data_IF_320670009806
#
_entry.id   IF_320670009806
#
_cell.length_a   1.000
_cell.length_b   1.000
_cell.length_c   1.000
_cell.angle_alpha   90.00
_cell.angle_beta   90.00
_cell.angle_gamma   90.00
#
_symmetry.space_group_name_H-M   'P 1'
#
loop_
_entity.id
_entity.type
_entity.pdbx_description
1 polymer ?
#
# COMPACT_ATOMS: atom_id res chain seq x y z
N UNK A 1 7.52 -0.26 -16.31
CA UNK A 1 8.40 -1.42 -16.55
C UNK A 1 7.47 -3.39 -16.34
N UNK A 2 8.38 -3.82 -17.38
CA UNK A 2 8.14 -4.85 -16.81
C UNK A 2 8.48 -5.79 -16.25
N UNK A 3 7.96 -6.19 -14.35
CA UNK A 3 8.37 -7.24 -13.56
C UNK A 3 8.10 -8.01 -14.26
N UNK A 4 8.74 -8.87 -15.28
CA UNK A 4 9.55 -10.34 -15.43
C UNK A 4 9.50 -11.35 -13.84
N UNK A 5 8.54 -11.99 -13.87
CA UNK A 5 8.47 -13.06 -13.11
C UNK A 5 9.13 -13.74 -11.88
N UNK A 6 9.72 -12.67 -10.96
CA UNK A 6 10.92 -12.83 -9.92
C UNK A 6 9.80 -12.90 -8.65
N UNK A 7 9.24 -14.14 -8.45
CA UNK A 7 8.73 -14.79 -6.96
C UNK A 7 10.00 -14.17 -5.93
N UNK A 8 9.81 -12.63 -5.33
CA UNK A 8 10.38 -12.55 -4.32
C UNK A 8 9.66 -13.12 -2.86
N UNK A 9 10.58 -14.36 -2.37
CA UNK A 9 9.95 -14.84 -0.82
C UNK A 9 10.61 -13.74 -0.05
N UNK A 10 10.17 -13.34 1.04
CA UNK A 10 10.66 -12.76 2.14
C UNK A 10 11.50 -13.64 2.74
N UNK A 11 12.74 -13.24 3.02
CA UNK A 11 13.67 -14.15 3.92
C UNK A 11 12.44 -13.82 5.57
N UNK A 12 13.20 -14.98 6.32
CA UNK A 12 12.91 -15.49 7.27
C UNK A 12 12.92 -13.90 8.21
N UNK A 13 14.05 -13.39 8.30
CA UNK A 13 14.21 -11.72 8.89
C UNK A 13 13.30 -10.53 8.60
N UNK A 14 12.83 -10.85 7.50
CA UNK A 14 11.69 -9.97 6.60
C UNK A 14 10.66 -10.04 7.71
N UNK A 15 10.01 -11.47 7.31
CA UNK A 15 8.82 -11.82 8.01
C UNK A 15 8.45 -11.26 9.40
N UNK A 16 9.94 -11.81 10.02
CA UNK A 16 9.87 -11.40 11.57
C UNK A 16 9.50 -10.01 11.89
N UNK A 17 10.75 -8.90 11.36
CA UNK A 17 10.23 -7.63 11.71
C UNK A 17 9.32 -7.29 10.95
N UNK A 18 8.23 -7.95 9.90
CA UNK A 18 6.85 -7.17 9.67
C UNK A 18 5.73 -7.52 10.81
N UNK A 19 6.00 -8.98 11.21
CA UNK A 19 5.16 -9.65 12.68
C UNK A 19 5.55 -8.50 13.65
N UNK A 20 6.65 -8.35 13.93
CA UNK A 20 7.33 -6.97 15.27
C UNK A 20 6.41 -6.28 14.83
N UNK A 21 6.29 -5.39 14.13
CA UNK A 21 6.23 -4.18 13.17
C UNK A 21 4.54 -3.95 13.70
N UNK A 22 3.84 -5.12 13.35
CA UNK A 22 2.26 -4.91 13.39
C UNK A 22 1.93 -5.31 14.63
N UNK A 23 2.65 -5.96 15.55
CA UNK A 23 1.91 -6.83 16.67
C UNK A 23 2.34 -5.41 17.87
N UNK A 24 3.62 -4.68 17.58
CA UNK A 24 4.43 -3.54 18.53
C UNK A 24 4.23 -2.44 18.41
N UNK A 25 3.97 -1.96 17.56
CA UNK A 25 4.00 -0.70 16.48
C UNK A 25 3.15 0.00 16.36
N UNK A 26 2.27 -0.51 15.00
CA UNK A 26 0.74 -0.25 14.74
C UNK A 26 -0.20 -1.59 14.68
N UNK A 27 -1.66 -1.57 14.56
CA UNK A 27 -2.28 -2.01 14.35
C UNK A 27 -2.44 -2.09 13.29
N UNK A 28 -2.32 -3.51 12.01
CA UNK A 28 -2.63 -3.75 10.64
C UNK A 28 -3.66 -2.76 10.15
N UNK A 29 -4.98 -2.65 10.57
CA UNK A 29 -6.10 -2.23 10.38
C UNK A 29 -6.20 -0.68 10.58
N UNK A 30 -5.20 -0.34 11.56
CA UNK A 30 -5.75 1.36 11.38
C UNK A 30 -4.19 1.65 10.34
N UNK A 31 -3.17 1.17 10.25
CA UNK A 31 -2.22 1.31 8.93
C UNK A 31 -3.15 1.00 7.68
N UNK A 32 -3.78 0.17 7.43
CA UNK A 32 -4.47 0.14 6.60
C UNK A 32 -5.17 1.42 5.72
N UNK A 33 -6.12 2.21 7.26
CA UNK A 33 -6.97 2.98 7.02
C UNK A 33 -5.98 4.37 6.89
N UNK A 34 -4.76 4.32 7.29
CA UNK A 34 -4.41 5.45 7.09
C UNK A 34 -3.34 5.75 5.67
N UNK A 35 -3.05 4.47 5.06
CA UNK A 35 -2.95 4.43 3.81
C UNK A 35 -3.75 4.83 3.21
N UNK A 36 -5.03 4.19 2.77
CA UNK A 36 -6.53 4.79 2.34
C UNK A 36 -6.18 6.23 1.83
N UNK A 37 -6.46 6.88 3.06
CA UNK A 37 -6.32 8.30 3.52
C UNK A 37 -5.41 9.23 2.91
N UNK A 38 -4.14 8.62 2.98
CA UNK A 38 -2.92 9.29 2.33
C UNK A 38 -3.33 9.01 0.92
N UNK A 39 -3.62 7.80 0.18
CA UNK A 39 -4.16 7.76 -1.33
C UNK A 39 -4.87 8.34 -1.79
N UNK A 40 -5.85 9.10 -0.87
CA UNK A 40 -7.22 9.83 -1.23
C UNK A 40 -6.53 10.94 -1.28
N UNK A 41 -5.50 11.36 -0.36
CA UNK A 41 -5.46 13.13 -0.71
C UNK A 41 -4.69 13.37 -2.14
N UNK A 42 -3.78 12.27 -2.27
CA UNK A 42 -2.83 11.79 -3.45
C UNK A 42 -3.99 12.20 -4.43
N UNK A 43 -4.63 11.07 -4.60
CA UNK A 43 -5.26 11.52 -5.34
C UNK A 43 -6.33 12.70 -6.18
N UNK A 44 -7.02 13.44 -4.96
CA UNK A 44 -6.94 14.62 -5.42
C UNK A 44 -6.44 15.62 -5.35
N UNK A 45 -5.28 15.68 -5.11
CA UNK A 45 -4.03 16.38 -5.79
C UNK A 45 -3.58 16.18 -6.70
N UNK A 46 -3.63 15.16 -7.42
CA UNK A 46 -3.68 14.90 -9.33
C UNK A 46 -4.73 15.25 -9.44
N UNK A 47 -5.91 15.40 -9.45
CA UNK A 47 -6.94 15.53 -9.84
C UNK A 47 -6.95 16.87 -10.00
N UNK A 48 -6.31 17.77 -8.77
CA UNK A 48 -6.28 19.51 -8.33
C UNK A 48 -5.27 20.17 -9.49
N UNK A 49 -4.40 19.34 -10.78
CA UNK A 49 -3.39 19.59 -11.52
C UNK A 49 -2.22 19.84 -10.38
N UNK A 50 -1.91 19.31 -9.06
CA UNK A 50 -0.76 19.98 -8.69
C UNK A 50 0.39 19.28 -9.15
N UNK A 51 1.43 20.72 -9.67
CA UNK A 51 2.32 20.51 -10.52
C UNK A 51 3.69 19.82 -9.93
N UNK A 52 3.43 19.50 -8.47
CA UNK A 52 4.51 18.80 -7.58
C UNK A 52 4.10 17.21 -8.25
N UNK A 53 2.97 17.18 -8.25
CA UNK A 53 2.48 15.70 -8.22
C UNK A 53 2.32 15.37 -9.76
N UNK A 54 1.92 16.28 -10.52
CA UNK A 54 2.14 16.26 -11.94
C UNK A 54 3.73 15.49 -12.67
N UNK A 55 4.53 16.40 -11.51
CA UNK A 55 6.04 16.06 -12.18
C UNK A 55 6.71 14.60 -11.80
N UNK A 56 6.21 14.00 -11.19
CA UNK A 56 6.41 12.62 -10.62
C UNK A 56 5.16 11.81 -10.86
N UNK A 57 4.06 12.40 -11.77
CA UNK A 57 2.45 11.32 -12.25
C UNK A 57 3.21 9.73 -11.98
N UNK A 58 3.90 9.31 -13.08
CA UNK A 58 4.44 7.62 -13.18
C UNK A 58 4.88 6.96 -11.71
N UNK A 59 5.62 7.49 -11.05
CA UNK A 59 5.70 7.32 -9.43
C UNK A 59 4.55 7.20 -8.67
N UNK A 60 3.85 8.16 -9.03
CA UNK A 60 2.80 8.58 -8.35
C UNK A 60 1.81 7.50 -8.68
N UNK A 61 1.30 7.29 -9.17
CA UNK A 61 0.30 5.95 -10.07
C UNK A 61 1.22 4.54 -9.50
N UNK A 62 2.56 3.99 -9.42
CA UNK A 62 2.88 3.33 -9.19
C UNK A 62 2.81 2.42 -7.86
N UNK A 63 2.73 3.83 -7.01
CA UNK A 63 2.92 4.09 -5.68
C UNK A 63 1.32 4.26 -5.37
N UNK A 64 0.66 4.79 -5.58
CA UNK A 64 -0.90 4.76 -5.38
C UNK A 64 -1.73 3.45 -5.68
N UNK A 65 -1.36 2.41 -6.58
CA UNK A 65 -1.57 0.94 -6.81
C UNK A 65 -1.30 0.66 -5.57
N UNK A 66 0.31 0.18 -5.75
CA UNK A 66 0.48 -0.72 -4.63
C UNK A 66 0.25 -0.25 -3.17
N UNK A 67 0.31 0.79 -2.66
CA UNK A 67 -0.11 1.29 -1.59
C UNK A 67 -1.66 1.07 -1.24
N UNK A 68 -2.16 0.82 -2.01
CA UNK A 68 -3.89 0.34 -2.37
C UNK A 68 -3.99 -1.39 -1.67
N UNK A 69 -3.10 -1.85 -2.40
CA UNK A 69 -3.04 -3.37 -2.62
C UNK A 69 -1.83 -3.61 -1.39
N UNK A 70 -1.32 -3.11 -0.72
CA UNK A 70 -0.93 -3.27 0.90
C UNK A 70 -2.20 -3.18 1.40
N UNK A 71 -2.74 -1.88 1.61
CA UNK A 71 -3.92 -1.91 2.51
C UNK A 71 -4.98 -2.67 2.45
N UNK A 72 -5.61 -3.72 1.50
CA UNK A 72 -5.91 -4.60 1.23
C UNK A 72 -5.73 -6.10 1.75
N UNK A 73 -4.25 -5.73 1.56
CA UNK A 73 -3.61 -7.07 2.17
C UNK A 73 -3.78 -7.26 3.72
N UNK A 74 -3.43 -5.74 4.33
CA UNK A 74 -3.54 -5.17 5.98
C UNK A 74 -5.31 -5.29 6.58
N UNK A 75 -6.09 -4.90 5.63
CA UNK A 75 -7.59 -4.73 5.96
C UNK A 75 -8.42 -5.04 4.63
N UNK A 76 -8.72 -6.12 4.52
CA UNK A 76 -9.53 -6.56 3.27
C UNK A 76 -10.32 -5.35 3.44
N UNK A 77 -11.19 -4.88 2.35
CA UNK A 77 -12.88 -5.00 2.09
C UNK A 77 -14.10 -5.88 2.01
N UNK A 78 -13.59 -6.97 1.14
CA UNK A 78 -14.55 -8.08 1.53
C UNK A 78 -13.51 -8.81 1.56
N UNK A 79 -13.33 -9.26 3.22
CA UNK A 79 -13.85 -10.56 3.53
C UNK A 79 -14.22 -11.29 2.82
N UNK A 80 -13.65 -11.94 2.19
CA UNK A 80 -14.80 -13.35 1.26
C UNK A 80 -15.30 -14.23 2.39
N UNK A 81 -16.38 -14.13 3.01
CA UNK A 81 -17.13 -15.32 3.26
C UNK A 81 -17.14 -16.09 3.29
N UNK A 82 -16.27 -16.80 3.26
CA UNK A 82 -15.45 -18.47 2.83
C UNK A 82 -15.77 -18.92 4.16
N UNK A 83 -17.26 -19.61 3.97
CA UNK A 83 -17.73 -21.02 5.06
C UNK A 83 -16.93 -21.87 4.88
#
# INVERSE_FOLDING_TARGET
MKLEDAVSILSTQEETRLIEFFNKKIEAKVMAKMIRKLNFIVALGIMREDETLQLEIENVEDGYFWLNELAEVLDPYFESDTI
#
